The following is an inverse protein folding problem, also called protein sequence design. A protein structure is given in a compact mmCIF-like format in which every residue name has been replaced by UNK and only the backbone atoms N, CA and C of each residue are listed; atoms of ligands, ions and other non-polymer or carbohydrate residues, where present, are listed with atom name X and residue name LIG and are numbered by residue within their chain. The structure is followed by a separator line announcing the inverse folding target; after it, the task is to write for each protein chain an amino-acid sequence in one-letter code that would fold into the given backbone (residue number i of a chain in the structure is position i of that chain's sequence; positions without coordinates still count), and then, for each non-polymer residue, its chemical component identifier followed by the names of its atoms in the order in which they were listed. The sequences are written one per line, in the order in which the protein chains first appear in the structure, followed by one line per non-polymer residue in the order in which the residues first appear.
data_IF_370794128765
#
_entry.id   IF_370794128765
#
_cell.length_a   1.000
_cell.length_b   1.000
_cell.length_c   1.000
_cell.angle_alpha   90.00
_cell.angle_beta   90.00
_cell.angle_gamma   90.00
#
_symmetry.space_group_name_H-M   'P 1'
#
loop_
_entity.id
_entity.type
_entity.pdbx_description
1 polymer ?
#
# COMPACT_ATOMS: atom_id res chain seq x y z
N UNK A 1 61.37 32.92 -59.65
CA UNK A 1 61.10 31.11 -59.41
C UNK A 1 61.46 31.29 -58.12
N UNK A 2 60.36 30.73 -56.83
CA UNK A 2 60.29 30.51 -55.84
C UNK A 2 59.68 28.83 -55.83
N UNK A 3 60.81 28.36 -55.14
CA UNK A 3 60.65 26.95 -55.20
C UNK A 3 59.69 26.61 -53.99
N UNK A 4 58.85 25.41 -54.08
CA UNK A 4 57.79 24.77 -53.53
C UNK A 4 58.45 23.67 -53.24
N UNK A 5 58.83 23.15 -51.27
CA UNK A 5 59.17 22.62 -51.40
C UNK A 5 57.88 21.80 -50.31
N UNK A 6 56.88 20.49 -50.82
CA UNK A 6 56.28 19.61 -50.63
C UNK A 6 57.01 18.69 -49.99
N UNK A 7 56.74 17.82 -48.19
CA UNK A 7 57.03 17.12 -47.25
C UNK A 7 55.61 16.42 -47.35
N UNK A 8 55.53 15.09 -47.38
CA UNK A 8 54.21 14.15 -47.29
C UNK A 8 54.85 13.61 -45.72
N UNK A 9 53.32 14.78 -44.74
CA UNK A 9 54.00 13.49 -43.29
C UNK A 9 52.84 12.94 -43.55
N UNK A 10 53.15 11.79 -43.13
CA UNK A 10 52.45 10.50 -42.20
C UNK A 10 51.22 10.57 -41.60
N UNK A 11 49.87 9.83 -42.38
CA UNK A 11 48.69 9.07 -41.43
C UNK A 11 49.27 8.30 -40.41
N UNK A 12 48.72 8.47 -39.59
CA UNK A 12 48.92 7.11 -38.30
C UNK A 12 47.76 7.35 -37.48
N UNK A 13 46.39 6.61 -38.29
CA UNK A 13 45.60 6.40 -36.75
C UNK A 13 45.87 5.06 -35.98
N UNK A 14 45.97 5.29 -34.70
CA UNK A 14 45.37 4.16 -34.20
C UNK A 14 43.82 4.07 -33.56
N UNK A 15 43.86 2.66 -33.91
CA UNK A 15 42.43 2.66 -33.77
C UNK A 15 42.36 2.13 -32.19
N UNK A 16 41.86 2.37 -31.59
CA UNK A 16 41.85 1.93 -29.89
C UNK A 16 40.28 1.14 -29.76
N UNK A 17 40.75 0.24 -29.74
CA UNK A 17 39.06 -0.94 -29.38
C UNK A 17 39.30 -1.24 -28.19
N UNK A 18 38.46 -0.35 -27.41
CA UNK A 18 37.53 -0.33 -26.06
C UNK A 18 37.06 -1.76 -25.95
N UNK A 19 37.52 -2.70 -24.96
CA UNK A 19 36.71 -4.04 -24.76
C UNK A 19 34.99 -3.35 -24.58
N UNK A 20 34.14 -3.86 -24.83
CA UNK A 20 32.67 -4.10 -24.67
C UNK A 20 32.70 -4.61 -23.30
N UNK A 21 32.43 -3.59 -22.44
CA UNK A 21 31.83 -4.30 -20.85
C UNK A 21 30.24 -5.39 -21.65
N UNK A 22 30.19 -6.45 -20.80
CA UNK A 22 29.21 -7.44 -20.72
C UNK A 22 28.26 -6.78 -19.51
N UNK A 23 27.60 -6.28 -19.91
CA UNK A 23 25.97 -5.68 -19.28
C UNK A 23 25.58 -6.68 -18.64
N UNK A 24 25.68 -7.89 -18.12
CA UNK A 24 24.98 -8.85 -17.47
C UNK A 24 23.75 -8.19 -16.59
N UNK A 25 22.39 -8.57 -17.51
CA UNK A 25 21.35 -7.99 -17.19
C UNK A 25 20.99 -9.14 -16.05
N UNK A 26 21.07 -9.14 -14.75
CA UNK A 26 20.48 -9.90 -14.02
C UNK A 26 19.14 -9.31 -13.69
N UNK A 27 18.37 -10.04 -14.49
CA UNK A 27 17.03 -10.04 -14.38
C UNK A 27 16.37 -10.56 -13.23
N UNK A 28 16.29 -9.39 -12.47
CA UNK A 28 15.87 -10.05 -10.55
C UNK A 28 14.40 -10.05 -11.21
N UNK A 29 13.80 -11.19 -11.26
CA UNK A 29 12.22 -11.83 -11.15
C UNK A 29 12.01 -12.14 -9.63
N UNK A 30 11.30 -11.16 -9.20
CA UNK A 30 10.71 -11.16 -8.23
C UNK A 30 9.28 -12.34 -8.25
N UNK A 31 10.06 -13.67 -7.85
CA UNK A 31 8.74 -15.48 -8.26
C UNK A 31 8.41 -14.55 -6.83
N UNK A 32 7.59 -14.05 -6.35
CA UNK A 32 6.70 -14.23 -5.54
C UNK A 32 5.80 -14.99 -5.50
N UNK A 33 5.32 -16.75 -5.71
CA UNK A 33 4.61 -17.34 -6.15
C UNK A 33 3.42 -17.25 -4.48
N UNK A 34 2.42 -17.10 -4.88
CA UNK A 34 1.58 -16.84 -3.82
C UNK A 34 0.97 -18.40 -3.54
N UNK A 35 0.84 -18.73 -2.21
CA UNK A 35 0.72 -20.31 -2.27
C UNK A 35 -0.46 -20.43 -2.71
N UNK A 36 -0.31 -21.85 -3.95
CA UNK A 36 -1.47 -22.50 -4.63
C UNK A 36 -2.02 -23.18 -3.67
N UNK A 37 -3.76 -22.25 -3.41
CA UNK A 37 -4.86 -22.51 -2.70
C UNK A 37 -5.36 -23.95 -3.63
N UNK A 38 -5.11 -24.46 -3.35
CA UNK A 38 -5.66 -26.45 -3.93
C UNK A 38 -7.25 -26.27 -3.32
N UNK A 39 -7.83 -25.68 -4.41
CA UNK A 39 -9.35 -25.65 -4.41
C UNK A 39 -10.41 -27.04 -4.73
N UNK A 40 -10.26 -27.38 -3.18
CA UNK A 40 -11.07 -28.85 -3.46
C UNK A 40 -12.64 -28.26 -3.97
N UNK A 41 -12.57 -28.65 -5.08
CA UNK A 41 -14.00 -28.53 -5.67
C UNK A 41 -14.88 -29.55 -4.62
N UNK A 42 -15.72 -28.78 -3.93
CA UNK A 42 -16.89 -28.37 -3.36
C UNK A 42 -17.82 -28.55 -4.17
N UNK A 43 -18.23 -30.12 -4.85
CA UNK A 43 -19.46 -30.26 -5.95
C UNK A 43 -20.91 -29.82 -5.16
N UNK A 44 -21.66 -29.18 -6.47
CA UNK A 44 -22.73 -28.75 -5.90
C UNK A 44 -23.83 -29.36 -5.31
N UNK A 45 -24.89 -28.93 -4.38
CA UNK A 45 -26.11 -28.74 -4.17
C UNK A 45 -26.55 -30.04 -4.05
N UNK A 46 -27.19 -30.33 -3.14
CA UNK A 46 -28.28 -30.66 -2.83
C UNK A 46 -30.03 -29.23 -1.91
N UNK A 47 -30.73 -28.56 -3.08
CA UNK A 47 -31.42 -28.48 -2.73
C UNK A 47 -31.84 -28.14 -1.03
N UNK A 48 -32.48 -26.80 -0.97
CA UNK A 48 -33.14 -26.43 -0.02
C UNK A 48 -34.29 -26.68 0.48
N UNK A 49 -34.14 -27.51 1.85
CA UNK A 49 -34.97 -28.05 2.90
C UNK A 49 -35.61 -26.74 3.31
N UNK A 50 -36.89 -26.24 3.11
CA UNK A 50 -37.59 -25.09 4.26
C UNK A 50 -38.13 -25.73 5.18
N UNK A 51 -37.56 -25.97 6.26
CA UNK A 51 -38.32 -26.75 7.53
C UNK A 51 -38.88 -25.19 8.30
N UNK A 52 -40.25 -25.55 8.54
CA UNK A 52 -40.77 -24.85 9.01
C UNK A 52 -40.27 -24.20 10.40
N UNK A 53 -40.16 -23.49 11.11
CA UNK A 53 -39.74 -22.85 12.11
C UNK A 53 -40.67 -23.06 13.08
N UNK A 54 -40.30 -23.65 13.79
CA UNK A 54 -41.66 -23.43 15.06
C UNK A 54 -41.24 -21.84 15.98
N UNK A 55 -42.68 -21.42 15.81
CA UNK A 55 -43.00 -20.26 16.79
C UNK A 55 -42.95 -20.53 17.98
N UNK A 56 -41.76 -20.09 18.66
CA UNK A 56 -41.42 -20.34 20.06
C UNK A 56 -41.65 -19.01 20.66
N UNK A 57 -43.08 -19.21 20.69
CA UNK A 57 -43.37 -18.04 21.96
C UNK A 57 -43.34 -18.99 23.20
N UNK A 58 -42.44 -19.07 23.47
CA UNK A 58 -42.05 -19.30 25.18
C UNK A 58 -41.87 -18.05 26.01
N UNK A 59 -43.54 -17.66 26.03
CA UNK A 59 -43.77 -17.07 27.29
C UNK A 59 -42.58 -17.47 28.19
N UNK A 60 -42.35 -16.50 28.70
CA UNK A 60 -41.16 -16.43 30.62
C UNK A 60 -42.30 -15.99 31.32
N UNK A 61 -42.94 -17.45 31.44
CA UNK A 61 -43.47 -17.72 32.96
C UNK A 61 -42.72 -18.21 34.33
N UNK A 62 -41.95 -17.61 34.77
CA UNK A 62 -41.48 -17.40 35.83
C UNK A 62 -41.88 -18.25 36.68
N UNK A 63 -41.86 -19.82 36.71
CA UNK A 63 -42.40 -20.68 37.94
C UNK A 63 -41.46 -20.03 39.31
N UNK A 64 -41.81 -19.71 40.43
CA UNK A 64 -41.80 -19.36 41.19
C UNK A 64 -41.86 -20.92 42.12
N UNK A 65 -40.70 -21.15 41.99
CA UNK A 65 -40.33 -22.87 43.23
C UNK A 65 -40.94 -22.36 44.60
N UNK A 66 -41.69 -22.78 44.95
CA UNK A 66 -41.97 -22.89 46.20
C UNK A 66 -41.11 -23.65 47.25
N UNK A 67 -40.35 -22.83 48.17
CA UNK A 67 -40.08 -23.03 49.50
C UNK A 67 -40.47 -24.31 49.85
N UNK A 68 -40.45 -25.59 50.14
CA UNK A 68 -40.86 -26.74 50.97
C UNK A 68 -40.16 -26.06 52.08
N UNK A 69 -40.87 -25.95 53.02
CA UNK A 69 -40.52 -25.60 54.52
C UNK A 69 -40.35 -27.29 55.07
N UNK A 70 -38.91 -27.53 55.73
CA UNK A 70 -38.85 -28.98 56.03
C UNK A 70 -39.38 -28.50 57.62
N UNK A 71 -40.63 -29.27 58.08
CA UNK A 71 -41.26 -28.93 59.27
C UNK A 71 -40.34 -30.58 59.86
N UNK A 72 -39.20 -29.77 61.28
CA UNK A 72 -38.35 -30.59 62.21
C UNK A 72 -39.62 -31.40 63.00
N UNK A 73 -39.95 -32.82 62.58
CA UNK A 73 -40.53 -33.33 63.56
C UNK A 73 -39.25 -34.51 63.91
N UNK A 74 -40.12 -34.90 65.37
CA UNK A 74 -38.97 -35.64 66.20
C UNK A 74 -39.26 -37.19 65.78
N UNK A 75 -37.53 -38.10 65.97
CA UNK A 75 -37.00 -38.89 64.76
C UNK A 75 -37.62 -40.12 65.54
N UNK A 76 -38.69 -40.47 65.02
CA UNK A 76 -39.50 -41.71 64.36
C UNK A 76 -38.01 -42.56 63.53
N UNK A 77 -37.94 -44.14 63.97
CA UNK A 77 -37.41 -44.93 62.98
C UNK A 77 -37.50 -44.86 61.30
N UNK A 78 -37.22 -44.50 60.79
CA UNK A 78 -37.43 -44.04 59.34
C UNK A 78 -37.19 -45.64 58.35
N UNK A 79 -38.40 -45.57 57.41
CA UNK A 79 -38.27 -46.95 56.76
C UNK A 79 -37.66 -46.77 56.15
N UNK A 80 -36.11 -47.77 55.78
CA UNK A 80 -34.82 -47.83 54.86
C UNK A 80 -35.50 -47.50 53.66
N UNK A 81 -36.57 -48.47 53.21
CA UNK A 81 -37.74 -48.26 51.76
C UNK A 81 -37.96 -46.49 51.47
N UNK A 82 -38.24 -45.86 52.08
CA UNK A 82 -39.02 -44.26 51.68
C UNK A 82 -37.66 -43.85 52.06
N UNK A 83 -36.43 -43.92 52.26
CA UNK A 83 -35.20 -42.92 52.64
C UNK A 83 -34.24 -43.45 51.36
N UNK A 84 -34.58 -44.64 50.66
CA UNK A 84 -33.89 -44.90 48.78
C UNK A 84 -35.16 -44.40 48.12
N UNK A 85 -36.41 -44.33 48.21
CA UNK A 85 -37.04 -43.45 46.94
C UNK A 85 -36.53 -42.28 47.22
N UNK A 86 -36.35 -41.64 48.33
CA UNK A 86 -36.18 -39.68 48.69
C UNK A 86 -34.66 -39.61 47.82
N UNK A 87 -34.02 -40.61 48.03
CA UNK A 87 -32.55 -40.77 47.36
C UNK A 87 -32.55 -40.76 46.26
N UNK A 88 -33.18 -41.59 45.26
CA UNK A 88 -33.61 -41.58 44.10
C UNK A 88 -34.46 -40.67 43.73
N UNK A 89 -35.57 -40.02 43.49
CA UNK A 89 -35.70 -38.59 43.73
C UNK A 89 -35.08 -37.25 43.88
N UNK A 90 -34.30 -37.50 44.31
CA UNK A 90 -32.69 -36.44 44.76
C UNK A 90 -32.18 -36.75 43.54
N UNK A 91 -31.71 -37.53 43.20
CA UNK A 91 -30.49 -38.05 42.19
C UNK A 91 -31.27 -37.83 40.69
N UNK A 92 -32.17 -38.16 40.72
CA UNK A 92 -33.14 -37.47 39.23
C UNK A 92 -33.48 -36.20 38.84
N UNK A 93 -33.41 -35.29 40.43
CA UNK A 93 -33.65 -34.14 40.48
C UNK A 93 -31.98 -33.38 39.82
N UNK A 94 -31.07 -33.92 40.10
CA UNK A 94 -29.84 -33.77 40.34
C UNK A 94 -29.15 -33.65 39.01
N UNK A 95 -29.78 -35.18 38.02
CA UNK A 95 -29.42 -35.30 36.37
C UNK A 95 -30.37 -34.11 35.62
N UNK A 96 -31.51 -33.90 35.88
CA UNK A 96 -32.69 -33.18 35.37
C UNK A 96 -31.77 -31.50 35.13
N UNK A 97 -31.37 -31.19 36.52
CA UNK A 97 -31.16 -29.94 36.55
C UNK A 97 -29.40 -29.67 36.26
N UNK A 98 -28.80 -30.50 36.13
CA UNK A 98 -27.45 -31.25 35.10
C UNK A 98 -27.89 -30.92 33.55
N UNK A 99 -28.27 -31.83 33.08
CA UNK A 99 -28.82 -31.68 31.76
C UNK A 99 -29.22 -30.11 31.17
N UNK A 100 -30.15 -29.76 32.22
CA UNK A 100 -30.50 -28.32 32.00
C UNK A 100 -29.36 -26.91 31.78
N UNK A 101 -28.73 -27.21 32.72
CA UNK A 101 -27.29 -26.52 32.65
C UNK A 101 -26.56 -26.60 31.38
N UNK A 102 -26.17 -28.14 31.45
CA UNK A 102 -25.55 -28.37 30.20
C UNK A 102 -26.29 -27.89 28.84
N UNK A 103 -28.05 -28.13 28.59
CA UNK A 103 -28.22 -27.30 27.46
C UNK A 103 -28.10 -26.04 27.28
N UNK A 104 -28.31 -25.49 28.46
CA UNK A 104 -27.88 -23.22 28.43
C UNK A 104 -26.27 -23.73 28.10
N UNK A 105 -25.40 -24.10 28.40
CA UNK A 105 -24.00 -23.78 28.22
C UNK A 105 -23.80 -24.21 26.94
N UNK A 106 -24.40 -25.08 26.26
CA UNK A 106 -24.67 -25.19 24.76
C UNK A 106 -25.28 -24.06 23.82
N UNK A 107 -26.31 -23.90 24.33
CA UNK A 107 -26.94 -22.39 23.68
C UNK A 107 -26.26 -21.25 23.80
N UNK A 108 -25.91 -21.18 25.29
CA UNK A 108 -24.81 -20.01 24.67
C UNK A 108 -23.76 -19.85 23.91
N UNK A 109 -22.90 -21.12 23.77
CA UNK A 109 -21.69 -21.23 23.10
C UNK A 109 -22.26 -21.35 21.53
N UNK A 110 -23.40 -21.76 20.75
CA UNK A 110 -23.97 -21.34 19.76
C UNK A 110 -23.97 -20.35 19.24
N UNK A 111 -25.32 -19.30 20.34
CA UNK A 111 -25.34 -17.74 20.25
C UNK A 111 -24.07 -16.78 20.17
N UNK A 112 -22.98 -17.98 21.27
CA UNK A 112 -21.06 -16.63 21.16
C UNK A 112 -20.77 -16.92 19.29
N UNK A 113 -20.87 -18.21 19.07
CA UNK A 113 -20.33 -18.61 17.59
C UNK A 113 -21.18 -17.69 16.26
N UNK A 114 -22.57 -17.70 16.66
CA UNK A 114 -22.96 -16.83 15.57
C UNK A 114 -22.79 -15.41 15.56
N UNK A 115 -22.92 -14.98 16.70
CA UNK A 115 -21.95 -13.22 16.65
C UNK A 115 -20.53 -13.05 15.82
N UNK A 116 -19.98 -14.16 16.59
CA UNK A 116 -18.60 -13.90 15.59
C UNK A 116 -18.68 -14.01 14.58
N UNK A 117 -19.43 -15.05 13.86
CA UNK A 117 -19.98 -15.65 12.30
C UNK A 117 -20.36 -14.19 11.72
N UNK A 118 -20.84 -13.20 12.29
CA UNK A 118 -21.60 -11.97 11.86
C UNK A 118 -20.77 -11.02 12.00
N UNK A 119 -19.53 -10.98 13.18
CA UNK A 119 -18.58 -10.03 13.25
C UNK A 119 -17.05 -10.62 11.90
N UNK A 120 -17.50 -11.28 11.92
CA UNK A 120 -16.63 -11.90 10.41
C UNK A 120 -17.07 -11.32 9.02
N UNK A 121 -18.12 -11.68 9.23
CA UNK A 121 -18.74 -11.09 7.86
C UNK A 121 -19.18 -9.55 7.73
N UNK A 122 -19.38 -8.80 8.64
CA UNK A 122 -18.93 -7.25 8.50
C UNK A 122 -17.57 -6.71 8.00
N UNK A 123 -16.13 -7.37 8.80
CA UNK A 123 -15.39 -7.37 8.78
C UNK A 123 -14.89 -7.43 6.90
N UNK A 124 -15.23 -8.71 6.42
CA UNK A 124 -15.08 -9.08 4.95
C UNK A 124 -15.83 -8.53 4.09
N UNK A 125 -16.87 -7.12 4.57
CA UNK A 125 -17.47 -6.39 3.35
C UNK A 125 -16.62 -5.19 3.82
N UNK A 126 -16.08 -4.87 4.83
CA UNK A 126 -15.50 -3.63 4.64
C UNK A 126 -13.93 -3.53 4.29
N UNK A 127 -13.53 -5.00 4.62
CA UNK A 127 -12.56 -5.01 3.37
C UNK A 127 -12.50 -4.89 1.83
N UNK A 128 -13.69 -5.29 1.26
CA UNK A 128 -14.49 -5.30 0.02
C UNK A 128 -14.42 -3.66 -0.14
N UNK A 129 -15.01 -2.64 0.51
CA UNK A 129 -15.44 -1.56 0.25
C UNK A 129 -14.33 -0.67 0.48
N UNK A 130 -12.96 -1.57 1.10
CA UNK A 130 -11.54 -0.60 1.17
C UNK A 130 -10.80 -0.98 -0.35
N UNK A 131 -11.22 -2.32 -0.50
CA UNK A 131 -10.27 -2.35 -2.06
C UNK A 131 -10.88 -2.03 -3.04
N UNK A 132 -12.59 -2.08 -3.00
CA UNK A 132 -12.85 -0.74 -3.87
C UNK A 132 -12.57 0.50 -4.06
N UNK A 133 -12.28 1.53 -3.17
CA UNK A 133 -11.51 2.71 -3.11
C UNK A 133 -10.29 3.03 -3.36
N UNK A 134 -9.20 1.67 -3.08
CA UNK A 134 -8.34 1.77 -3.72
C UNK A 134 -8.26 2.09 -5.19
N UNK A 135 -9.32 0.97 -5.58
CA UNK A 135 -9.52 0.94 -7.00
C UNK A 135 -9.83 2.41 -7.85
N UNK A 136 -10.44 2.80 -7.15
CA UNK A 136 -11.32 4.19 -7.74
C UNK A 136 -9.94 5.23 -7.44
N UNK A 137 -9.08 5.41 -6.57
CA UNK A 137 -7.86 5.99 -6.29
C UNK A 137 -6.92 5.97 -7.15
N UNK A 138 -6.60 4.55 -7.61
CA UNK A 138 -5.88 4.28 -8.71
C UNK A 138 -6.13 4.62 -9.86
N UNK A 139 -7.28 4.33 -10.54
CA UNK A 139 -7.73 4.59 -11.67
C UNK A 139 -8.12 5.69 -11.97
N UNK A 140 -8.30 7.18 -10.87
CA UNK A 140 -8.53 7.83 -10.89
C UNK A 140 -6.66 8.66 -10.86
N UNK A 141 -5.94 8.38 -10.31
CA UNK A 141 -4.65 8.65 -10.58
C UNK A 141 -4.11 8.50 -11.99
N UNK A 142 -4.42 6.98 -12.49
CA UNK A 142 -4.06 7.29 -13.97
C UNK A 142 -4.86 7.85 -15.08
N UNK A 143 -5.68 7.70 -14.52
CA UNK A 143 -7.23 8.59 -15.79
C UNK A 143 -6.76 10.44 -15.82
N UNK A 144 -6.44 10.87 -14.36
CA UNK A 144 -5.81 12.58 -14.07
C UNK A 144 -4.60 12.67 -14.50
N UNK A 145 -3.49 12.16 -14.35
CA UNK A 145 -2.30 12.19 -13.96
C UNK A 145 -1.96 12.62 -15.79
N UNK A 146 -2.15 11.74 -16.63
CA UNK A 146 -1.56 11.92 -18.22
C UNK A 146 -2.16 13.63 -18.93
N UNK A 147 -3.22 13.59 -18.32
CA UNK A 147 -4.61 14.68 -19.14
C UNK A 147 -3.68 15.86 -18.11
N UNK A 148 -3.46 16.44 -16.62
CA UNK A 148 -3.05 17.78 -16.32
C UNK A 148 -1.60 17.95 -16.29
N UNK A 149 -1.04 16.92 -16.58
CA UNK A 149 0.45 17.42 -17.47
C UNK A 149 1.08 18.13 -18.46
N UNK A 150 -0.01 17.98 -19.06
CA UNK A 150 -0.29 18.93 -20.33
C UNK A 150 -0.65 20.42 -20.40
N UNK A 151 -1.48 20.15 -19.27
CA UNK A 151 -2.58 21.46 -19.10
C UNK A 151 -1.13 22.08 -17.88
N UNK A 152 -0.53 21.87 -17.38
CA UNK A 152 0.65 22.08 -16.46
C UNK A 152 1.37 23.35 -17.59
N UNK A 153 1.35 25.03 -17.05
CA UNK A 153 2.00 26.20 -17.80
C UNK A 153 3.29 25.45 -17.54
N UNK A 154 4.44 25.66 -18.64
CA UNK A 154 5.69 25.91 -18.51
C UNK A 154 6.01 26.52 -17.26
N UNK A 155 5.56 27.80 -17.12
CA UNK A 155 6.42 28.11 -15.64
C UNK A 155 5.78 27.01 -14.28
N UNK A 156 5.28 26.71 -13.89
CA UNK A 156 4.75 25.74 -13.21
C UNK A 156 5.39 24.18 -13.34
N UNK A 157 5.39 24.00 -13.70
CA UNK A 157 6.87 22.67 -14.56
C UNK A 157 8.47 23.08 -14.23
N UNK A 158 8.70 24.20 -14.31
CA UNK A 158 10.16 24.78 -13.95
C UNK A 158 9.74 25.01 -12.24
N UNK A 159 8.70 25.55 -11.85
CA UNK A 159 8.68 25.67 -10.36
C UNK A 159 8.96 24.27 -9.66
N UNK A 160 8.08 23.31 -10.31
CA UNK A 160 8.64 21.77 -9.28
C UNK A 160 10.00 21.72 -9.83
N UNK A 161 10.82 21.42 -11.03
CA UNK A 161 12.10 21.34 -11.48
C UNK A 161 12.35 22.02 -10.76
N UNK A 162 12.56 22.96 -10.29
CA UNK A 162 13.44 23.84 -9.20
C UNK A 162 13.10 23.60 -7.79
N UNK A 163 12.14 23.17 -7.58
CA UNK A 163 11.77 22.77 -6.23
C UNK A 163 12.81 20.90 -6.14
N UNK A 164 12.38 20.50 -6.86
CA UNK A 164 13.20 18.95 -7.36
C UNK A 164 14.72 19.17 -7.19
N UNK A 165 15.36 20.10 -8.09
CA UNK A 165 16.93 20.75 -8.13
C UNK A 165 17.19 21.03 -6.87
N UNK A 166 16.49 21.34 -5.67
CA UNK A 166 17.12 22.40 -4.63
C UNK A 166 17.51 21.60 -3.69
N UNK A 167 17.08 20.09 -3.63
CA UNK A 167 17.47 19.05 -2.92
C UNK A 167 19.04 18.23 -3.51
N UNK A 168 19.58 18.97 -4.35
CA UNK A 168 20.57 18.44 -5.25
C UNK A 168 22.06 18.93 -4.35
N UNK A 169 22.99 17.84 -3.96
CA UNK A 169 23.90 18.57 -3.02
C UNK A 169 24.91 17.76 -3.50
N UNK A 170 24.81 16.26 -4.21
CA UNK A 170 26.37 15.83 -4.86
C UNK A 170 26.76 15.87 -6.09
N UNK A 171 27.78 15.94 -7.20
CA UNK A 171 27.54 16.22 -8.16
C UNK A 171 26.83 15.23 -9.27
N UNK A 172 26.93 14.04 -8.88
CA UNK A 172 26.23 12.45 -9.60
C UNK A 172 24.68 13.18 -9.49
N UNK A 173 23.80 14.01 -8.22
CA UNK A 173 23.03 14.13 -8.71
C UNK A 173 21.74 14.39 -9.69
N UNK A 174 21.24 13.46 -10.41
CA UNK A 174 20.37 13.79 -11.28
C UNK A 174 19.11 15.25 -11.34
N UNK A 175 19.52 16.56 -12.56
CA UNK A 175 18.82 17.54 -12.57
C UNK A 175 17.55 17.00 -13.07
N UNK A 176 16.07 17.90 -12.66
CA UNK A 176 15.06 17.63 -13.66
C UNK A 176 15.49 19.13 -14.66
N UNK A 177 15.43 18.98 -15.53
CA UNK A 177 15.63 19.94 -16.97
C UNK A 177 14.32 20.82 -16.52
N UNK A 178 14.72 21.82 -17.08
CA UNK A 178 13.80 23.22 -17.79
C UNK A 178 13.16 23.19 -18.61
N UNK A 179 11.79 24.43 -18.89
CA UNK A 179 11.12 24.43 -20.01
C UNK A 179 11.82 26.03 -20.10
N UNK A 180 11.99 26.31 -22.06
CA UNK A 180 12.67 27.77 -22.43
C UNK A 180 11.42 28.25 -22.05
N UNK A 181 11.57 29.95 -22.37
CA UNK A 181 10.88 30.85 -22.79
C UNK A 181 9.35 30.39 -23.70
N UNK A 182 9.76 29.26 -24.90
CA UNK A 182 8.68 28.93 -25.74
C UNK A 182 8.40 27.55 -25.29
N UNK A 183 7.84 27.56 -24.33
CA UNK A 183 7.45 26.57 -23.11
C UNK A 183 8.15 24.93 -23.64
N UNK A 184 9.10 24.60 -24.57
CA UNK A 184 9.70 23.58 -24.86
C UNK A 184 10.87 23.37 -23.60
N UNK A 185 11.57 21.78 -23.53
CA UNK A 185 12.53 21.74 -23.34
C UNK A 185 14.12 22.17 -23.56
N UNK A 186 15.11 22.65 -22.87
CA UNK A 186 15.52 23.29 -23.01
C UNK A 186 16.64 21.96 -23.65
N UNK A 187 17.10 22.22 -24.88
CA UNK A 187 18.61 21.49 -25.37
C UNK A 187 19.15 21.95 -24.38
N UNK A 188 20.49 20.50 -24.25
CA UNK A 188 21.66 20.44 -23.39
C UNK A 188 21.56 20.76 -22.25
N UNK A 189 20.08 20.77 -21.48
CA UNK A 189 19.95 21.46 -20.26
C UNK A 189 21.61 20.21 -19.22
N UNK A 190 22.10 20.80 -18.42
CA UNK A 190 23.12 19.63 -17.77
C UNK A 190 22.40 18.23 -17.03
N UNK A 191 22.56 17.33 -16.89
CA UNK A 191 21.74 16.02 -16.71
C UNK A 191 22.11 15.59 -15.11
N UNK A 192 23.18 16.77 -14.78
CA UNK A 192 24.05 16.28 -13.44
C UNK A 192 24.06 17.40 -12.64
N UNK A 193 24.05 17.84 -11.70
CA UNK A 193 25.06 18.75 -10.64
C UNK A 193 26.38 18.97 -11.12
N UNK A 194 27.37 17.97 -11.03
CA UNK A 194 28.81 18.17 -11.94
C UNK A 194 28.80 18.55 -13.31
N UNK A 195 27.65 18.48 -13.77
CA UNK A 195 27.57 18.55 -15.51
C UNK A 195 27.60 20.29 -15.21
N UNK A 196 26.17 20.58 -14.36
CA UNK A 196 26.39 21.85 -14.16
C UNK A 196 27.36 22.81 -14.20
N UNK A 197 27.85 22.27 -13.01
CA UNK A 197 29.09 22.97 -12.40
C UNK A 197 30.68 23.43 -13.39
N UNK A 198 30.32 22.26 -14.18
CA UNK A 198 31.96 22.33 -15.50
C UNK A 198 31.10 23.06 -16.61
N UNK A 199 30.09 23.65 -16.68
CA UNK A 199 29.87 24.79 -17.72
C UNK A 199 31.12 25.95 -17.54
N UNK A 200 30.82 26.19 -19.45
CA UNK A 200 31.89 27.01 -19.79
C UNK A 200 30.90 28.33 -20.61
N UNK A 201 31.41 29.15 -20.46
CA UNK A 201 31.28 30.35 -20.96
C UNK A 201 29.98 30.13 -22.66
N UNK A 202 30.72 28.90 -23.44
CA UNK A 202 30.24 28.53 -24.90
C UNK A 202 28.83 28.12 -24.23
N UNK A 203 28.83 26.93 -23.24
CA UNK A 203 27.41 26.33 -23.60
C UNK A 203 26.40 26.53 -22.55
N UNK A 204 27.02 28.05 -21.44
CA UNK A 204 25.93 28.64 -20.55
C UNK A 204 25.38 29.56 -21.37
N UNK A 205 25.63 30.58 -22.04
CA UNK A 205 25.32 31.68 -22.88
C UNK A 205 23.67 30.93 -23.44
N UNK A 206 23.63 29.47 -23.97
CA UNK A 206 22.36 29.27 -24.64
C UNK A 206 21.36 28.95 -23.85
N UNK A 207 21.79 28.29 -22.64
CA UNK A 207 21.16 27.78 -21.21
C UNK A 207 20.47 29.18 -20.77
N UNK A 208 21.48 30.41 -21.21
CA UNK A 208 20.57 31.25 -20.23
C UNK A 208 19.66 32.22 -21.26
N UNK A 209 19.97 32.21 -22.26
CA UNK A 209 18.99 32.85 -23.23
C UNK A 209 17.76 31.74 -23.63
N UNK A 210 17.92 30.68 -23.55
CA UNK A 210 16.58 29.60 -23.38
C UNK A 210 15.63 30.14 -22.27
N UNK A 211 16.41 30.80 -21.09
CA UNK A 211 15.67 30.72 -19.77
C UNK A 211 14.84 32.55 -19.85
N UNK A 212 15.19 33.52 -20.75
CA UNK A 212 14.87 34.68 -21.42
C UNK A 212 15.91 35.55 -19.88
N UNK A 213 16.97 34.81 -19.25
CA UNK A 213 17.69 35.54 -18.37
C UNK A 213 19.18 35.93 -19.28
N UNK A 214 19.91 37.40 -18.88
CA UNK A 214 20.89 38.15 -19.33
C UNK A 214 21.90 37.18 -19.85
N UNK A 215 22.77 37.83 -20.49
CA UNK A 215 24.22 36.84 -21.20
C UNK A 215 25.13 37.57 -20.75
N UNK A 216 24.72 39.30 -20.42
CA UNK A 216 26.21 40.27 -19.74
C UNK A 216 26.89 39.53 -18.16
N UNK A 217 27.88 40.06 -18.36
CA UNK A 217 28.86 39.66 -16.96
C UNK A 217 30.13 38.66 -17.41
N UNK A 218 30.75 38.40 -16.30
CA UNK A 218 31.84 37.66 -16.21
C UNK A 218 30.89 36.19 -16.06
N UNK A 219 31.84 35.44 -16.63
CA UNK A 219 31.39 33.86 -16.25
C UNK A 219 30.89 33.89 -14.84
N UNK A 220 31.28 34.37 -13.73
CA UNK A 220 31.09 33.74 -12.47
C UNK A 220 29.64 34.50 -12.18
N UNK A 221 29.44 35.42 -12.16
CA UNK A 221 27.99 36.05 -12.82
C UNK A 221 27.11 35.84 -13.04
N UNK A 222 27.27 34.87 -14.38
CA UNK A 222 26.30 34.24 -15.18
C UNK A 222 25.95 32.89 -14.52
N UNK A 223 27.16 32.16 -14.07
CA UNK A 223 27.12 30.94 -12.99
C UNK A 223 26.24 30.84 -11.87
N UNK A 224 26.75 32.11 -11.78
CA UNK A 224 25.57 32.43 -9.91
C UNK A 224 24.02 32.70 -10.71
N UNK A 225 23.99 33.76 -11.70
CA UNK A 225 22.52 33.85 -12.17
C UNK A 225 22.16 32.09 -12.47
N UNK A 226 22.44 31.32 -13.29
CA UNK A 226 21.77 30.48 -13.72
C UNK A 226 21.83 29.06 -12.05
N UNK A 227 22.27 29.29 -11.29
CA UNK A 227 22.29 28.22 -10.37
C UNK A 227 20.82 28.86 -9.55
N UNK A 228 20.94 29.98 -9.28
CA UNK A 228 20.11 30.47 -8.24
C UNK A 228 18.62 30.37 -9.23
N UNK A 229 18.69 30.33 -10.31
CA UNK A 229 17.51 30.17 -11.18
C UNK A 229 16.97 29.14 -11.54
N UNK A 230 17.84 28.10 -11.44
CA UNK A 230 17.55 26.60 -11.35
C UNK A 230 16.92 25.73 -10.23
N UNK A 231 17.23 26.29 -9.20
CA UNK A 231 17.13 26.45 -7.48
C UNK A 231 18.33 25.88 -6.81
N UNK A 232 19.49 25.71 -7.45
CA UNK A 232 20.69 25.46 -6.81
C UNK A 232 21.59 26.02 -6.32
N UNK A 233 22.45 25.86 -5.14
CA UNK A 233 23.12 26.89 -4.23
C UNK A 233 24.49 26.72 -5.05
N UNK A 234 24.68 28.05 -5.42
CA UNK A 234 26.02 28.21 -5.86
C UNK A 234 26.97 28.63 -4.75
N UNK A 235 27.94 28.04 -4.39
CA UNK A 235 28.92 27.86 -3.42
C UNK A 235 29.88 27.90 -4.76
N UNK A 236 30.63 29.12 -4.78
CA UNK A 236 31.20 29.40 -5.82
C UNK A 236 32.44 30.19 -4.80
#
# INVERSE_FOLDING_TARGET
MAHIKEEPGAQTHPQLQAPRPALSTQLYSPTSRPPTLIMAHIKEEPEAQTYPQPDSQIAAQGSQNTTTQTTRTKKAPTDPILAMLHQMEETMAAIQRGMEAQLEEQTFFLKQADHLNQQADDLIQEAKRMDMCEQIVDTRSQTLLPRTLDDISPRERNSIARLFNRGANRDNTVLKSLYGVNGQLIPGFPRTLGHAKRLNSEALNPLLLALGLPVSGSVAVRKTRFFNYVGLVYLG
#
